data_IF_453284365060
#
_entry.id   IF_453284365060
#
_cell.length_a   1.000
_cell.length_b   1.000
_cell.length_c   1.000
_cell.angle_alpha   90.00
_cell.angle_beta   90.00
_cell.angle_gamma   90.00
#
_symmetry.space_group_name_H-M   'P 1'
#
loop_
_entity.id
_entity.type
_entity.pdbx_description
1 polymer ?
#
# COMPACT_ATOMS: atom_id res chain seq x y z
N UNK A 1 -24.18 -8.24 12.04
CA UNK A 1 -24.31 -7.14 11.25
C UNK A 1 -24.00 -5.87 11.26
N UNK A 2 -24.78 -5.38 11.43
CA UNK A 2 -24.08 -3.40 11.71
C UNK A 2 -23.34 -3.85 13.03
N UNK A 3 -22.86 -4.74 13.70
CA UNK A 3 -21.80 -4.44 14.89
C UNK A 3 -20.06 -4.71 14.46
N UNK A 4 -20.74 -5.91 13.46
CA UNK A 4 -19.80 -6.32 12.50
C UNK A 4 -18.95 -5.35 11.73
N UNK A 5 -19.91 -4.81 10.97
CA UNK A 5 -19.51 -3.93 10.10
C UNK A 5 -19.00 -2.45 10.88
N UNK A 6 -19.23 -1.93 11.96
CA UNK A 6 -18.41 -0.98 12.82
C UNK A 6 -17.10 -1.89 13.12
N UNK A 7 -17.00 -2.89 13.40
CA UNK A 7 -15.77 -3.57 14.17
C UNK A 7 -14.57 -3.38 12.86
N UNK A 8 -15.17 -3.77 11.88
CA UNK A 8 -14.12 -4.18 10.19
C UNK A 8 -13.22 -2.65 9.92
N UNK A 9 -14.53 -1.75 10.11
CA UNK A 9 -13.91 -0.56 9.97
C UNK A 9 -12.98 0.06 11.22
N UNK A 10 -13.28 0.34 11.99
CA UNK A 10 -12.57 0.57 13.22
C UNK A 10 -11.22 -0.08 13.00
N UNK A 11 -10.89 -1.21 12.95
CA UNK A 11 -9.95 -2.56 12.71
C UNK A 11 -8.88 -1.51 11.60
N UNK A 12 -9.39 -1.47 10.30
CA UNK A 12 -8.81 -0.79 8.88
C UNK A 12 -8.32 0.53 9.30
N UNK A 13 -9.03 1.08 9.75
CA UNK A 13 -8.82 2.35 10.47
C UNK A 13 -7.54 3.06 11.32
N UNK A 14 -7.55 1.99 12.43
CA UNK A 14 -6.69 1.60 13.17
C UNK A 14 -5.67 1.36 12.51
N UNK A 15 -5.33 0.03 11.50
CA UNK A 15 -3.90 -0.13 10.80
C UNK A 15 -3.66 0.79 9.91
N UNK A 16 -4.63 1.88 9.16
CA UNK A 16 -4.18 3.00 8.52
C UNK A 16 -3.73 4.06 9.38
N UNK A 17 -4.17 4.27 10.22
CA UNK A 17 -3.33 5.29 11.30
C UNK A 17 -2.17 4.82 12.00
N UNK A 18 -1.92 3.82 12.17
CA UNK A 18 -0.76 3.33 12.85
C UNK A 18 0.47 3.23 11.74
N UNK A 19 -0.03 2.72 10.66
CA UNK A 19 0.95 2.81 8.83
C UNK A 19 1.18 4.32 8.66
N UNK A 20 -0.08 5.38 9.16
CA UNK A 20 0.37 7.12 9.03
C UNK A 20 1.20 7.51 10.25
N UNK A 21 1.49 6.78 10.99
CA UNK A 21 2.27 7.45 12.28
C UNK A 21 3.47 6.82 12.50
N UNK A 22 3.69 5.58 11.66
CA UNK A 22 4.82 5.14 11.33
C UNK A 22 5.66 5.36 10.27
N UNK A 23 4.85 5.76 9.16
CA UNK A 23 5.72 6.23 8.03
C UNK A 23 6.12 8.32 8.31
N UNK A 24 5.36 8.84 9.34
CA UNK A 24 5.69 10.20 9.68
C UNK A 24 6.89 10.42 10.48
N UNK A 25 6.94 9.04 11.49
CA UNK A 25 8.43 8.86 11.87
C UNK A 25 9.97 8.40 11.32
N UNK A 26 9.67 7.51 10.09
CA UNK A 26 10.44 6.84 9.42
C UNK A 26 11.06 8.24 8.28
N UNK A 27 9.85 9.20 8.19
CA UNK A 27 10.50 10.68 7.26
C UNK A 27 11.33 11.92 7.87
N UNK A 28 12.49 11.14 8.23
CA UNK A 28 13.39 12.11 8.61
C UNK A 28 14.73 12.10 8.24
N UNK A 29 14.97 13.74 7.54
CA UNK A 29 16.02 13.25 6.27
C UNK A 29 17.33 13.65 6.77
N UNK A 30 17.80 14.03 8.31
CA UNK A 30 18.85 13.79 9.28
C UNK A 30 19.83 12.16 8.89
N UNK A 31 18.21 11.28 9.61
CA UNK A 31 18.37 9.99 9.48
C UNK A 31 19.00 9.35 7.73
N UNK A 32 18.25 9.90 6.91
CA UNK A 32 18.70 9.49 5.51
C UNK A 32 20.24 9.70 5.18
N UNK A 33 20.71 10.84 5.25
CA UNK A 33 21.60 11.95 5.37
C UNK A 33 22.81 10.25 5.92
N UNK A 34 23.05 9.91 7.39
CA UNK A 34 23.21 9.43 8.44
C UNK A 34 23.13 8.01 7.30
N UNK A 35 21.87 7.37 7.10
CA UNK A 35 22.02 6.37 6.58
C UNK A 35 23.14 5.80 4.66
N UNK A 36 22.84 6.89 4.38
CA UNK A 36 23.48 7.05 3.14
C UNK A 36 25.10 7.05 3.67
N UNK A 37 25.35 7.80 4.35
CA UNK A 37 26.76 8.38 4.77
C UNK A 37 27.40 6.46 5.08
N UNK A 38 26.57 5.98 6.36
CA UNK A 38 27.47 4.57 7.02
C UNK A 38 27.34 3.88 5.81
N UNK A 39 26.57 3.17 4.69
CA UNK A 39 26.48 3.08 3.54
C UNK A 39 27.58 2.99 2.86
N UNK A 40 28.13 4.42 2.76
CA UNK A 40 29.67 4.33 2.21
C UNK A 40 30.96 3.66 2.75
N UNK A 41 30.73 4.21 3.92
CA UNK A 41 31.86 3.42 5.17
C UNK A 41 32.03 2.35 5.16
N UNK A 42 30.69 1.50 5.23
CA UNK A 42 30.52 -0.10 5.35
C UNK A 42 31.35 -0.21 3.72
N UNK A 43 30.56 0.25 2.89
CA UNK A 43 30.85 -0.79 1.44
C UNK A 43 32.56 -0.49 1.36
N UNK A 44 33.17 0.68 1.12
CA UNK A 44 34.43 0.93 1.27
C UNK A 44 35.39 0.09 2.31
N UNK A 45 34.65 0.09 3.75
CA UNK A 45 35.69 -0.86 4.54
C UNK A 45 35.61 -2.26 3.45
N UNK A 46 34.67 -2.25 2.80
CA UNK A 46 34.87 -4.37 1.83
C UNK A 46 36.54 -4.14 1.36
N UNK A 47 37.24 -5.25 1.26
CA UNK A 47 38.18 -5.59 0.68
C UNK A 47 37.72 -5.86 -1.05
N UNK A 48 37.74 -4.74 -1.92
CA UNK A 48 37.14 -5.68 -2.97
C UNK A 48 37.59 -4.05 -4.22
N UNK A 49 37.43 -4.71 -4.90
CA UNK A 49 37.66 -3.51 -6.13
C UNK A 49 36.77 -2.18 -6.17
N UNK A 50 37.52 -1.15 -6.69
CA UNK A 50 36.81 0.39 -6.55
C UNK A 50 35.55 0.17 -7.56
N UNK A 51 35.90 -0.72 -8.32
CA UNK A 51 34.40 -0.38 -9.35
C UNK A 51 33.28 -1.13 -9.01
N UNK A 52 33.36 -2.05 -8.08
CA UNK A 52 32.86 -2.84 -7.22
C UNK A 52 31.86 -2.66 -6.04
N UNK A 53 32.54 -2.14 -5.55
CA UNK A 53 32.35 -0.61 -4.61
C UNK A 53 31.30 0.28 -4.71
N UNK A 54 32.06 1.36 -5.68
CA UNK A 54 30.77 2.23 -6.21
C UNK A 54 29.63 1.44 -7.09
N UNK A 55 29.73 0.72 -7.54
CA UNK A 55 28.43 0.25 -7.79
C UNK A 55 27.25 -0.43 -6.86
N UNK A 56 28.12 -0.99 -5.68
CA UNK A 56 26.90 -1.09 -4.46
C UNK A 56 26.56 -0.20 -3.57
N UNK A 57 27.72 1.16 -3.38
CA UNK A 57 27.04 1.94 -3.21
C UNK A 57 26.07 2.77 -3.22
N UNK A 58 25.84 3.10 -4.89
CA UNK A 58 24.85 3.39 -6.13
C UNK A 58 23.58 2.42 -5.74
N UNK A 59 23.60 1.41 -5.59
CA UNK A 59 22.33 0.36 -5.40
C UNK A 59 22.11 0.67 -4.19
N UNK A 60 23.01 0.70 -2.83
CA UNK A 60 22.21 0.36 -2.15
C UNK A 60 22.00 1.83 -1.56
N UNK A 61 22.45 2.69 -1.88
CA UNK A 61 22.19 4.42 -1.47
C UNK A 61 20.85 4.76 -2.62
N UNK A 62 20.92 4.13 -3.40
CA UNK A 62 20.10 4.68 -4.63
C UNK A 62 18.08 3.41 -3.58
N UNK A 63 18.99 2.22 -3.13
CA UNK A 63 17.60 1.82 -2.63
C UNK A 63 16.91 2.48 -1.49
N UNK A 64 17.52 3.41 -0.76
CA UNK A 64 17.82 4.14 0.66
C UNK A 64 16.75 5.24 0.11
N UNK A 65 16.95 6.04 -1.06
CA UNK A 65 16.24 6.77 -1.72
C UNK A 65 14.71 6.39 -1.58
N UNK A 66 15.15 5.95 -2.47
CA UNK A 66 13.48 5.28 -3.45
C UNK A 66 12.83 4.79 -2.48
N UNK A 67 13.27 3.96 -1.44
CA UNK A 67 12.39 3.96 0.02
C UNK A 67 11.86 5.08 0.63
N UNK A 68 12.76 6.02 0.83
CA UNK A 68 12.72 7.49 1.43
C UNK A 68 11.27 8.05 0.57
N UNK A 69 11.16 8.06 -0.54
CA UNK A 69 10.19 8.74 -1.55
C UNK A 69 9.49 8.07 -1.59
N UNK A 70 8.99 6.39 -1.51
CA UNK A 70 7.91 5.42 -1.43
C UNK A 70 7.02 6.03 0.16
N UNK A 71 7.94 6.20 0.86
CA UNK A 71 7.58 6.34 2.21
C UNK A 71 6.67 7.55 2.23
N UNK A 72 7.24 8.47 1.25
CA UNK A 72 6.45 10.04 1.47
C UNK A 72 4.90 10.50 0.62
N UNK A 73 5.02 9.09 -0.28
CA UNK A 73 4.03 8.62 -1.78
C UNK A 73 2.84 7.65 -0.57
N UNK A 74 3.55 6.64 0.54
CA UNK A 74 2.52 5.82 0.67
C UNK A 74 1.71 6.26 1.96
N UNK A 75 3.11 7.30 2.82
CA UNK A 75 2.10 8.62 3.82
C UNK A 75 1.01 9.10 3.16
N UNK A 76 0.90 10.05 1.80
CA UNK A 76 0.14 10.78 1.38
C UNK A 76 -1.15 10.00 0.84
N UNK A 77 -0.82 8.49 0.61
CA UNK A 77 -1.75 7.73 -0.06
C UNK A 77 -2.68 7.56 1.41
N UNK A 78 -1.95 6.68 2.09
CA UNK A 78 -2.90 6.43 3.61
C UNK A 78 -3.61 7.27 4.33
N UNK A 79 -3.03 9.20 3.85
CA UNK A 79 -3.96 10.07 4.40
C UNK A 79 -5.08 9.95 3.61
N UNK A 80 -5.38 10.22 2.60
CA UNK A 80 -5.80 10.42 1.37
C UNK A 80 -6.90 8.86 1.94
N UNK A 81 -6.57 7.59 2.02
CA UNK A 81 -7.47 6.54 2.37
C UNK A 81 -8.25 6.42 3.77
N UNK A 82 -8.24 7.72 4.35
CA UNK A 82 -8.74 7.86 5.72
C UNK A 82 -10.62 8.06 5.58
N UNK A 83 -10.68 9.10 4.32
CA UNK A 83 -11.98 9.53 3.77
C UNK A 83 -13.02 8.70 3.27
N UNK A 84 -12.28 7.55 1.95
CA UNK A 84 -13.17 6.28 1.98
C UNK A 84 -13.57 5.32 2.92
N UNK A 85 -12.27 5.00 3.79
CA UNK A 85 -12.55 4.29 5.03
C UNK A 85 -13.54 4.50 5.88
N UNK A 86 -14.32 6.16 5.95
CA UNK A 86 -14.47 6.11 7.01
C UNK A 86 -15.97 6.82 6.28
N UNK A 87 -16.30 6.99 5.07
CA UNK A 87 -17.45 7.20 4.67
C UNK A 87 -17.95 6.19 3.94
N UNK A 88 -17.51 4.98 3.57
CA UNK A 88 -17.68 4.16 3.00
C UNK A 88 -18.10 4.10 1.28
N UNK A 89 -17.35 5.83 0.39
CA UNK A 89 -17.85 6.19 -0.38
C UNK A 89 -16.73 6.13 -0.97
N UNK A 90 -16.77 6.26 -2.41
CA UNK A 90 -15.13 6.72 -3.49
C UNK A 90 -14.41 5.73 -3.65
N UNK A 91 -14.32 4.09 -4.13
CA UNK A 91 -13.68 3.09 -3.09
C UNK A 91 -12.07 3.47 -4.49
N UNK A 92 -12.30 3.90 -5.48
CA UNK A 92 -11.37 4.79 -6.25
C UNK A 92 -9.76 4.89 -5.16
N UNK A 93 -10.27 5.90 -4.55
CA UNK A 93 -9.42 6.79 -3.40
C UNK A 93 -8.37 5.74 -2.68
N UNK A 94 -8.86 4.25 -2.39
CA UNK A 94 -8.07 3.11 -1.72
C UNK A 94 -7.18 2.81 -2.64
N UNK A 95 -7.35 2.71 -4.07
CA UNK A 95 -6.33 1.83 -4.89
C UNK A 95 -4.87 2.73 -4.81
N UNK A 96 -4.52 4.10 -4.90
CA UNK A 96 -3.34 4.77 -4.81
C UNK A 96 -2.47 4.08 -3.07
N UNK A 97 -3.35 3.71 -2.31
CA UNK A 97 -2.78 3.04 -1.61
C UNK A 97 -2.60 1.51 -1.58
N UNK A 98 -3.12 0.83 -1.70
CA UNK A 98 -2.72 -0.66 -2.38
C UNK A 98 -1.60 -0.36 -3.49
N UNK A 99 -1.40 0.01 -4.41
CA UNK A 99 -0.88 -0.03 -5.44
C UNK A 99 0.64 0.45 -4.68
N UNK A 100 0.49 1.40 -3.89
CA UNK A 100 1.99 2.32 -3.44
C UNK A 100 2.56 1.32 -2.08
N UNK A 101 1.10 0.58 -1.89
CA UNK A 101 1.83 -0.63 -0.51
C UNK A 101 2.41 -1.79 -1.04
N UNK A 102 1.44 -2.35 -2.24
CA UNK A 102 2.40 -3.11 -3.32
C UNK A 102 4.33 -2.99 -3.44
N UNK A 103 3.81 -1.77 -4.31
CA UNK A 103 5.42 -1.48 -4.52
C UNK A 103 6.45 -1.18 -3.38
N UNK A 104 6.18 -0.51 -2.32
CA UNK A 104 6.98 -0.64 -1.04
C UNK A 104 7.50 -1.92 -0.57
N UNK A 105 6.53 -2.61 -0.14
CA UNK A 105 6.14 -3.34 0.65
C UNK A 105 6.21 -4.62 -0.23
N UNK A 106 6.11 -5.24 -1.25
CA UNK A 106 6.63 -6.37 -1.69
C UNK A 106 7.92 -6.30 -2.92
N UNK A 107 7.70 -5.14 -3.46
CA UNK A 107 9.13 -4.95 -4.71
C UNK A 107 10.06 -4.69 -4.44
N UNK A 108 10.38 -3.65 -3.63
CA UNK A 108 10.94 -2.96 -2.79
C UNK A 108 11.89 -4.23 -1.73
N UNK A 109 10.81 -4.50 -0.75
CA UNK A 109 11.71 -5.62 -0.16
C UNK A 109 12.40 -6.96 -0.36
N UNK A 110 12.01 -7.26 -2.00
CA UNK A 110 12.38 -8.55 -3.26
C UNK A 110 13.76 -8.19 -3.41
N UNK A 111 13.66 -6.78 -4.02
CA UNK A 111 14.60 -6.20 -4.35
C UNK A 111 16.00 -6.13 -3.13
N UNK A 112 15.85 -5.63 -2.12
CA UNK A 112 16.35 -5.50 -1.06
C UNK A 112 16.75 -7.06 -0.51
N UNK A 113 16.34 -7.78 -0.54
CA UNK A 113 16.61 -9.23 -0.39
C UNK A 113 17.71 -9.55 -1.60
N UNK A 114 17.39 -9.34 -2.37
CA UNK A 114 18.54 -9.91 -3.66
C UNK A 114 19.69 -8.76 -3.41
N UNK A 115 19.53 -7.87 -3.02
CA UNK A 115 21.02 -7.24 -3.05
C UNK A 115 21.48 -7.10 -1.82
N UNK A 116 20.98 -7.54 -0.48
CA UNK A 116 21.07 -8.32 0.67
C UNK A 116 22.25 -9.45 0.30
N UNK A 117 21.69 -10.49 -0.46
CA UNK A 117 22.43 -11.18 -1.24
C UNK A 117 23.53 -11.37 -1.95
N UNK A 118 23.44 -10.59 -2.66
CA UNK A 118 24.91 -10.13 -3.44
C UNK A 118 25.72 -9.26 -2.76
N UNK A 119 25.33 -8.62 -2.05
CA UNK A 119 26.50 -7.61 -0.48
C UNK A 119 27.12 -8.79 0.02
N UNK A 120 26.33 -10.11 0.61
CA UNK A 120 26.98 -11.22 1.24
C UNK A 120 28.08 -11.78 0.37
N UNK A 121 27.64 -12.63 -1.28
CA UNK A 121 28.12 -12.81 -1.94
C UNK A 121 29.18 -12.14 -2.72
N UNK A 122 29.80 -11.16 -2.86
CA UNK A 122 30.68 -9.78 -3.11
C UNK A 122 31.44 -9.30 -2.04
N UNK A 123 30.54 -8.44 -1.06
CA UNK A 123 31.29 -7.54 0.12
C UNK A 123 32.15 -8.36 1.35
N UNK A 124 31.44 -9.07 1.89
CA UNK A 124 30.86 -9.50 3.07
C UNK A 124 30.89 -11.73 2.95
N UNK A 125 31.58 -12.14 2.58
CA UNK A 125 31.18 -13.50 2.64
C UNK A 125 31.22 -14.52 3.50
N UNK A 126 32.17 -13.41 5.00
CA UNK A 126 31.48 -14.55 6.06
C UNK A 126 30.22 -14.58 6.92
N UNK A 127 29.77 -13.34 6.18
CA UNK A 127 28.44 -13.12 7.25
C UNK A 127 27.21 -13.53 6.70
N UNK A 128 27.18 -14.76 6.56
CA UNK A 128 26.02 -15.58 6.43
C UNK A 128 25.12 -15.72 7.52
N UNK A 129 25.24 -16.06 8.42
CA UNK A 129 24.10 -15.58 9.60
C UNK A 129 23.80 -14.37 9.92
N UNK A 130 24.35 -13.14 9.71
CA UNK A 130 23.56 -12.13 9.38
C UNK A 130 22.96 -11.99 7.95
N UNK A 131 22.88 -12.88 7.41
CA UNK A 131 21.74 -12.59 5.98
C UNK A 131 20.63 -13.39 6.27
N UNK A 132 20.73 -14.68 7.06
CA UNK A 132 19.69 -15.55 7.88
C UNK A 132 18.77 -14.55 8.60
N UNK A 133 19.19 -13.99 9.45
CA UNK A 133 18.24 -13.68 10.40
C UNK A 133 17.74 -11.96 9.04
N UNK A 134 18.68 -11.46 8.57
CA UNK A 134 18.09 -10.07 7.54
C UNK A 134 16.78 -10.85 6.46
N UNK A 135 17.01 -12.17 5.99
CA UNK A 135 15.96 -12.42 5.42
C UNK A 135 14.91 -12.97 6.05
N UNK A 136 14.92 -13.59 7.08
CA UNK A 136 13.92 -13.78 7.54
C UNK A 136 13.04 -12.82 8.35
N UNK A 137 13.60 -11.83 9.14
CA UNK A 137 13.08 -10.40 8.96
C UNK A 137 11.84 -10.15 7.97
N UNK A 138 12.63 -9.96 6.47
CA UNK A 138 11.98 -9.14 5.19
C UNK A 138 10.90 -9.84 5.01
N UNK A 139 11.09 -11.79 5.33
CA UNK A 139 10.04 -12.85 4.79
C UNK A 139 8.83 -12.38 5.92
N UNK A 140 9.17 -12.36 7.09
CA UNK A 140 8.10 -11.93 7.94
C UNK A 140 7.07 -10.73 7.62
N UNK A 141 8.33 -9.62 7.66
CA UNK A 141 7.57 -7.90 6.93
C UNK A 141 6.95 -8.56 5.83
N UNK A 142 7.58 -9.11 4.79
CA UNK A 142 6.06 -8.89 3.66
C UNK A 142 5.03 -9.92 3.63
N UNK A 143 5.31 -10.90 4.62
CA UNK A 143 3.64 -11.88 4.99
C UNK A 143 2.90 -11.05 5.19
N UNK A 144 3.76 -10.23 7.05
CA UNK A 144 2.12 -9.03 7.02
C UNK A 144 1.76 -7.43 6.30
N UNK A 145 3.03 -7.68 5.14
CA UNK A 145 2.22 -6.19 4.50
C UNK A 145 1.16 -6.56 3.73
N UNK A 146 1.44 -7.97 3.48
CA UNK A 146 0.52 -9.48 2.04
C UNK A 146 -0.80 -9.28 2.79
N UNK A 147 -1.27 -9.53 3.95
CA UNK A 147 -2.25 -9.64 4.78
C UNK A 147 -2.97 -8.25 5.19
N UNK A 148 -2.28 -7.54 5.32
CA UNK A 148 -2.56 -6.04 5.65
C UNK A 148 -3.69 -5.56 3.99
N UNK A 149 -2.48 -6.16 2.30
CA UNK A 149 -3.12 -5.74 1.47
C UNK A 149 -4.05 -6.79 1.39
N UNK A 150 -4.49 -8.02 2.10
CA UNK A 150 -5.40 -8.65 1.12
C UNK A 150 -6.73 -8.21 2.27
N UNK A 151 -6.95 -6.95 3.54
CA UNK A 151 -7.96 -6.99 4.25
C UNK A 151 -8.59 -5.21 2.97
N UNK A 152 -7.13 -4.42 2.73
CA UNK A 152 -7.97 -3.28 2.14
C UNK A 152 -8.00 -3.78 0.73
N UNK A 153 -7.86 -4.52 -0.13
CA UNK A 153 -8.51 -5.47 -0.93
C UNK A 153 -9.66 -5.76 -1.35
N UNK A 154 -9.98 -6.43 -0.06
CA UNK A 154 -11.34 -6.84 0.63
C UNK A 154 -12.16 -6.00 0.43
N UNK A 155 -11.83 -4.82 1.38
CA UNK A 155 -12.76 -3.87 1.55
C UNK A 155 -12.79 -2.68 0.27
N UNK A 156 -12.05 -2.51 -0.40
CA UNK A 156 -12.59 -1.94 -1.96
C UNK A 156 -13.70 -2.58 -2.53
N UNK A 157 -13.46 -4.20 -2.46
CA UNK A 157 -14.53 -4.68 -3.65
C UNK A 157 -15.51 -5.01 -2.93
N UNK A 158 -15.71 -4.93 -1.38
CA UNK A 158 -17.31 -4.50 -0.16
C UNK A 158 -17.68 -3.16 -0.49
N UNK A 159 -17.24 -2.27 -0.82
CA UNK A 159 -17.34 -0.71 -1.38
C UNK A 159 -17.83 -0.83 -2.63
N UNK A 160 -17.18 -1.22 -3.69
CA UNK A 160 -17.55 -1.42 -5.40
C UNK A 160 -18.81 -2.19 -5.47
N UNK A 161 -18.74 -3.30 -4.64
CA UNK A 161 -20.16 -4.10 -5.01
C UNK A 161 -21.27 -3.56 -4.21
N UNK A 162 -21.36 -3.11 -2.95
CA UNK A 162 -22.42 -2.30 -2.76
C UNK A 162 -23.04 -1.10 -3.76
N UNK A 163 -22.03 0.29 -3.80
CA UNK A 163 -22.12 0.81 -5.06
C UNK A 163 -22.84 0.68 -6.33
N UNK A 164 -22.28 -0.42 -6.94
CA UNK A 164 -22.86 -1.29 -8.02
C UNK A 164 -24.58 -1.84 -7.21
N UNK A 165 -24.90 -2.20 -6.73
CA UNK A 165 -25.80 -2.84 -6.44
C UNK A 165 -27.09 -1.73 -6.04
N UNK A 166 -26.45 0.01 -5.50
CA UNK A 166 -27.70 0.70 -4.95
C UNK A 166 -27.52 1.78 -6.44
N UNK A 167 -26.43 1.72 -7.46
CA UNK A 167 -26.84 2.15 -8.58
C UNK A 167 -27.72 1.12 -9.17
N UNK A 168 -27.60 0.13 -9.16
CA UNK A 168 -28.61 -1.10 -10.18
C UNK A 168 -30.11 -1.14 -8.83
N UNK A 169 -30.13 -1.31 -8.19
CA UNK A 169 -31.49 -0.42 -7.18
C UNK A 169 -32.35 0.56 -7.63
N UNK A 170 -31.05 1.84 -7.74
CA UNK A 170 -31.80 2.74 -8.16
C UNK A 170 -32.26 2.61 -9.77
N UNK A 171 -31.73 2.06 -10.22
CA UNK A 171 -32.44 2.28 -11.70
C UNK A 171 -32.97 1.61 -11.64
N UNK A 172 -33.67 0.40 -11.00
CA UNK A 172 -34.46 -0.69 -11.18
C UNK A 172 -35.79 0.52 -10.48
N UNK A 173 -35.75 1.06 -9.21
CA UNK A 173 -37.01 1.70 -8.66
C UNK A 173 -37.04 3.03 -9.77
N UNK A 174 -36.36 3.25 -10.74
CA UNK A 174 -36.58 4.71 -11.71
C UNK A 174 -37.18 4.10 -13.13
N UNK A 175 -36.79 3.08 -13.12
CA UNK A 175 -37.36 2.50 -14.49
C UNK A 175 -39.24 1.89 -13.65
N UNK A 176 -38.94 1.40 -13.02
CA UNK A 176 -40.28 1.00 -12.34
C UNK A 176 -41.41 2.19 -12.02
N UNK A 177 -40.92 3.31 -11.47
CA UNK A 177 -41.54 4.68 -11.66
C UNK A 177 -41.52 5.19 -13.04
N UNK A 178 -40.71 5.22 -13.61
CA UNK A 178 -41.04 5.82 -14.91
C UNK A 178 -42.01 4.98 -15.84
N UNK A 179 -41.99 3.03 -15.84
CA UNK A 179 -43.35 2.43 -15.94
C UNK A 179 -44.44 2.74 -15.59
N UNK A 180 -44.77 3.19 -14.16
CA UNK A 180 -45.96 3.66 -13.33
C UNK A 180 -46.62 4.34 -13.25
N UNK A 181 -45.28 5.57 -14.45
CA UNK A 181 -46.39 6.86 -14.48
C UNK A 181 -46.47 7.06 -16.04
N UNK A 182 -46.39 6.13 -16.97
CA UNK A 182 -46.75 5.59 -18.44
C UNK A 182 -47.69 5.12 -18.33
N UNK A 183 -48.01 3.91 -17.67
CA UNK A 183 -49.18 3.63 -17.24
C UNK A 183 -50.30 4.56 -16.90
N UNK A 184 -50.19 5.33 -16.38
CA UNK A 184 -50.98 5.99 -15.82
C UNK A 184 -51.41 7.42 -16.58
N UNK A 185 -50.69 7.66 -17.78
CA UNK A 185 -51.01 8.66 -19.10
C UNK A 185 -52.05 8.03 -19.84
N UNK A 186 -51.59 6.69 -19.89
CA UNK A 186 -52.28 5.77 -20.60
C UNK A 186 -53.86 5.12 -20.20
N UNK A 187 -54.20 5.56 -19.34
CA UNK A 187 -55.30 5.22 -18.51
C UNK A 187 -56.21 6.86 -18.30
N UNK A 188 -55.65 8.27 -18.94
CA UNK A 188 -56.58 9.49 -19.09
C UNK A 188 -57.81 9.29 -20.22
N UNK A 189 -59.50 8.54 -19.70
CA UNK A 189 -59.84 8.79 -21.34
C UNK A 189 -59.70 10.01 -22.07
N UNK A 190 -59.27 10.17 -23.36
CA UNK A 190 -60.12 11.21 -23.92
C UNK A 190 -61.48 11.52 -24.36
N UNK A 191 -62.05 12.13 -23.38
CA UNK A 191 -63.68 12.33 -23.18
C UNK A 191 -63.32 13.66 -24.02
N UNK A 192 -64.07 13.24 -25.34
CA UNK A 192 -64.99 14.20 -26.55
C UNK A 192 -65.89 14.64 -26.05
#
# INVERSE_FOLDING_TARGET
>A
MVQDMSYGKLKLLFINIVSVLYKATSLNVHRLHLDLREVKLLVNAAKQEIWIQEIFIFLISGLILLRFVMCFVGLASNIVAIYPILTNSQPELLMPTIIVQILDSVALNIYEIILGYACIKYLYPQSISVFVVFFAKMTIKTICYISVLNIFSEKQHEIMSHMTYAENGGNLERESSEEFEIAHVQFRPINS
#
